data_IF_172488686010
#
_entry.id   IF_172488686010
#
_cell.length_a   1.000
_cell.length_b   1.000
_cell.length_c   1.000
_cell.angle_alpha   90.00
_cell.angle_beta   90.00
_cell.angle_gamma   90.00
#
_symmetry.space_group_name_H-M   'P 1'
#
loop_
_entity.id
_entity.type
_entity.pdbx_description
1 polymer ?
#
# COMPACT_ATOMS: atom_id res chain seq x y z
N UNK A 1 -37.07 7.14 -29.97
CA UNK A 1 -36.27 5.68 -29.68
C UNK A 1 -34.96 6.28 -29.46
N UNK A 2 -34.18 6.76 -30.39
CA UNK A 2 -32.55 7.50 -30.15
C UNK A 2 -32.63 8.23 -29.13
N UNK A 3 -33.55 8.66 -29.10
CA UNK A 3 -32.98 10.01 -27.36
C UNK A 3 -33.07 9.45 -26.54
N UNK A 4 -33.57 8.25 -25.81
CA UNK A 4 -33.74 7.96 -25.03
C UNK A 4 -32.70 6.55 -24.71
N UNK A 5 -32.33 6.37 -25.69
CA UNK A 5 -31.06 5.44 -25.64
C UNK A 5 -29.49 6.43 -25.45
N UNK A 6 -29.67 7.15 -26.24
CA UNK A 6 -28.54 8.48 -25.50
C UNK A 6 -28.17 8.88 -23.59
N UNK A 7 -30.20 9.39 -23.73
CA UNK A 7 -29.83 9.17 -21.94
C UNK A 7 -29.65 8.54 -21.37
N UNK A 8 -29.76 7.36 -21.75
CA UNK A 8 -29.98 6.36 -20.60
C UNK A 8 -28.18 5.90 -20.52
N UNK A 9 -27.24 5.91 -22.19
CA UNK A 9 -26.07 5.81 -21.82
C UNK A 9 -25.59 7.06 -21.13
N UNK A 10 -25.49 8.05 -21.32
CA UNK A 10 -25.20 9.04 -20.61
C UNK A 10 -25.64 8.91 -18.95
N UNK A 11 -26.91 8.77 -18.55
CA UNK A 11 -26.93 8.22 -17.04
C UNK A 11 -26.09 7.00 -16.66
N UNK A 12 -26.01 5.64 -17.55
CA UNK A 12 -24.57 4.87 -16.97
C UNK A 12 -23.37 5.31 -17.08
N UNK A 13 -22.58 6.21 -17.61
CA UNK A 13 -21.18 6.72 -17.50
C UNK A 13 -21.46 7.73 -16.29
N UNK A 14 -22.25 8.39 -16.37
CA UNK A 14 -22.37 9.54 -15.17
C UNK A 14 -21.96 8.47 -13.55
N UNK A 15 -22.80 7.57 -13.51
CA UNK A 15 -23.02 6.48 -12.57
C UNK A 15 -21.77 5.95 -12.38
N UNK A 16 -20.85 5.07 -13.47
CA UNK A 16 -20.23 4.67 -13.84
C UNK A 16 -18.80 5.00 -13.21
N UNK A 17 -18.72 6.37 -13.84
CA UNK A 17 -17.31 7.85 -12.81
C UNK A 17 -17.83 7.64 -12.11
N UNK A 18 -18.83 8.07 -11.18
CA UNK A 18 -19.02 8.20 -9.78
C UNK A 18 -18.83 7.02 -8.95
N UNK A 19 -18.95 5.72 -9.10
CA UNK A 19 -18.59 4.65 -8.68
C UNK A 19 -16.76 4.79 -8.58
N UNK A 20 -16.25 4.79 -9.79
CA UNK A 20 -14.91 5.06 -10.02
C UNK A 20 -14.01 6.24 -9.31
N UNK A 21 -14.89 7.41 -8.89
CA UNK A 21 -14.11 8.41 -8.19
C UNK A 21 -14.57 7.89 -6.53
N UNK A 22 -15.59 6.85 -6.10
CA UNK A 22 -15.69 6.34 -4.90
C UNK A 22 -14.36 5.52 -4.73
N UNK A 23 -14.00 5.03 -5.48
CA UNK A 23 -13.09 3.65 -5.24
C UNK A 23 -11.56 4.72 -5.23
N UNK A 24 -11.83 5.37 -6.34
CA UNK A 24 -10.35 6.54 -5.75
C UNK A 24 -9.94 7.25 -4.82
N UNK A 25 -11.30 7.67 -3.78
CA UNK A 25 -11.19 8.04 -2.76
C UNK A 25 -11.43 7.05 -1.15
N UNK A 26 -10.55 5.76 -1.68
CA UNK A 26 -10.94 5.04 -0.73
C UNK A 26 -8.98 5.19 -0.20
N UNK A 27 -8.90 5.12 1.20
CA UNK A 27 -7.53 5.63 1.76
C UNK A 27 -6.74 4.32 1.69
N UNK A 28 -5.29 4.42 1.06
CA UNK A 28 -4.42 3.06 0.66
C UNK A 28 -4.47 2.08 1.36
N UNK A 29 -4.60 2.01 3.05
CA UNK A 29 -4.53 0.90 3.59
C UNK A 29 -6.18 0.36 3.68
N UNK A 30 -7.02 0.70 3.45
CA UNK A 30 -8.60 0.11 3.25
C UNK A 30 -8.28 -0.44 1.94
N UNK A 31 -7.81 0.19 0.73
CA UNK A 31 -8.06 0.20 -0.59
C UNK A 31 -7.43 -1.38 -0.61
N UNK A 32 -6.12 -1.51 0.19
CA UNK A 32 -5.60 -2.95 0.39
C UNK A 32 -6.88 -4.22 0.84
N UNK A 33 -7.41 -4.08 2.09
CA UNK A 33 -7.88 -4.75 2.82
C UNK A 33 -9.11 -4.97 1.60
N UNK A 34 -10.08 -4.29 1.07
CA UNK A 34 -10.91 -4.85 0.05
C UNK A 34 -10.41 -5.08 -1.04
N UNK A 35 -9.43 -5.14 -1.39
CA UNK A 35 -8.23 -5.63 -2.85
C UNK A 35 -8.16 -6.80 -2.11
N UNK A 36 -7.95 -7.33 -0.85
CA UNK A 36 -7.58 -8.69 -0.19
C UNK A 36 -8.69 -9.31 0.14
N UNK A 37 -9.82 -8.57 0.11
CA UNK A 37 -11.18 -9.04 0.41
C UNK A 37 -11.68 -9.86 -0.42
N UNK A 38 -11.58 -8.72 -1.60
CA UNK A 38 -12.47 -9.54 -3.13
C UNK A 38 -11.42 -10.51 -3.63
N UNK A 39 -9.93 -10.56 -3.85
CA UNK A 39 -9.35 -11.53 -4.55
C UNK A 39 -8.97 -12.76 -3.53
N UNK A 40 -9.93 -13.09 -1.98
CA UNK A 40 -9.91 -13.69 -1.42
C UNK A 40 -11.15 -14.70 -1.81
N UNK A 41 -12.38 -14.08 -2.40
CA UNK A 41 -13.72 -14.71 -2.61
C UNK A 41 -13.56 -15.49 -3.86
N UNK A 42 -13.01 -14.50 -4.86
CA UNK A 42 -12.89 -15.03 -6.46
C UNK A 42 -11.40 -15.01 -7.03
N UNK A 43 -11.35 -16.20 -7.63
CA UNK A 43 -10.01 -16.55 -8.51
C UNK A 43 -9.77 -15.92 -9.89
N UNK A 44 -10.76 -15.83 -10.51
CA UNK A 44 -11.02 -15.26 -11.34
C UNK A 44 -10.68 -13.60 -11.08
N UNK A 45 -11.26 -12.90 -10.48
CA UNK A 45 -10.29 -11.62 -9.74
C UNK A 45 -9.31 -11.36 -9.52
N UNK A 46 -8.74 -12.46 -8.52
CA UNK A 46 -7.36 -12.19 -8.36
C UNK A 46 -6.49 -12.58 -9.21
N UNK A 47 -6.74 -13.42 -10.25
CA UNK A 47 -6.06 -13.18 -11.40
C UNK A 47 -5.75 -12.64 -12.52
N UNK A 48 -6.53 -11.53 -11.97
CA UNK A 48 -7.05 -10.12 -13.16
C UNK A 48 -6.24 -9.19 -12.62
N UNK A 49 -6.39 -8.97 -10.89
CA UNK A 49 -5.63 -8.13 -10.41
C UNK A 49 -4.16 -8.47 -10.09
N UNK A 50 -3.92 -9.60 -10.25
CA UNK A 50 -2.11 -9.81 -10.18
C UNK A 50 -1.38 -9.61 -11.78
N UNK A 51 -2.13 -10.10 -12.55
CA UNK A 51 -2.10 -9.32 -14.05
C UNK A 51 -2.00 -8.15 -14.39
N UNK A 52 -2.93 -7.42 -13.68
CA UNK A 52 -2.96 -5.92 -13.81
C UNK A 52 -1.45 -5.28 -13.16
N UNK A 53 -1.50 -6.29 -11.72
CA UNK A 53 0.41 -5.29 -11.04
C UNK A 53 1.11 -6.02 -11.86
N UNK A 54 1.33 -6.88 -12.73
CA UNK A 54 2.63 -7.01 -13.15
C UNK A 54 2.55 -6.73 -14.48
N UNK A 55 1.29 -6.05 -15.05
CA UNK A 55 1.26 -5.01 -16.45
C UNK A 55 1.85 -3.52 -15.61
N UNK A 56 1.56 -3.02 -14.68
CA UNK A 56 1.03 -2.01 -14.66
C UNK A 56 3.25 -1.52 -14.17
N UNK A 57 3.32 -0.13 -14.81
CA UNK A 57 4.94 0.33 -14.58
C UNK A 57 4.53 0.84 -12.79
N UNK A 58 5.60 0.71 -12.35
CA UNK A 58 6.39 0.52 -10.99
C UNK A 58 7.06 1.85 -11.26
N UNK A 59 6.57 3.26 -10.22
CA UNK A 59 7.31 3.47 -9.97
C UNK A 59 7.77 4.35 -8.63
N UNK A 60 9.11 4.67 -8.38
CA UNK A 60 9.00 5.27 -6.82
C UNK A 60 10.37 6.25 -7.50
N UNK A 61 10.66 7.29 -6.40
CA UNK A 61 10.91 8.48 -6.40
C UNK A 61 13.02 7.90 -5.56
N UNK A 62 13.89 8.27 -5.70
CA UNK A 62 14.82 7.65 -4.97
C UNK A 62 15.58 8.46 -4.17
N UNK A 63 15.46 7.99 -2.92
CA UNK A 63 16.01 9.27 -2.03
C UNK A 63 17.40 9.20 -1.68
N UNK A 64 18.28 8.93 -2.74
CA UNK A 64 19.81 9.34 -3.13
C UNK A 64 19.74 10.74 -4.47
N UNK A 65 19.20 10.89 -5.38
CA UNK A 65 19.46 11.41 -6.47
C UNK A 65 17.68 12.39 -6.70
N UNK A 66 16.69 11.53 -6.59
CA UNK A 66 15.30 12.12 -6.36
C UNK A 66 14.76 12.03 -7.73
N UNK A 67 15.15 11.00 -8.66
CA UNK A 67 14.66 10.89 -9.95
C UNK A 67 13.56 9.25 -9.71
N UNK A 68 12.69 9.83 -10.38
CA UNK A 68 11.81 8.39 -10.46
C UNK A 68 12.27 7.85 -11.27
N UNK A 69 12.48 6.01 -11.02
CA UNK A 69 12.94 4.78 -11.42
C UNK A 69 11.89 3.81 -11.21
N UNK A 70 12.03 2.78 -12.22
CA UNK A 70 11.45 1.21 -12.24
C UNK A 70 11.99 0.44 -11.10
N UNK A 71 11.53 0.36 -9.90
CA UNK A 71 12.21 -0.86 -9.18
C UNK A 71 12.44 -2.06 -10.01
N UNK A 72 11.76 -2.89 -10.76
CA UNK A 72 11.83 -3.85 -11.48
C UNK A 72 13.05 -3.63 -12.71
N UNK A 73 13.44 -2.15 -13.13
CA UNK A 73 14.46 -2.13 -13.59
C UNK A 73 15.78 -1.14 -12.61
N UNK A 74 16.13 -1.62 -12.11
CA UNK A 74 17.11 -1.02 -11.40
C UNK A 74 18.22 -1.57 -11.41
N UNK A 75 19.60 -1.10 -12.10
CA UNK A 75 20.45 -1.96 -11.98
C UNK A 75 21.64 -1.19 -11.40
N UNK A 76 23.08 -1.97 -10.92
CA UNK A 76 23.46 -1.68 -9.96
C UNK A 76 24.37 -0.24 -10.52
N UNK A 77 24.48 -0.11 -11.65
CA UNK A 77 24.75 1.81 -12.12
C UNK A 77 24.23 2.73 -12.05
N UNK A 78 22.75 2.16 -12.25
CA UNK A 78 21.44 3.18 -12.65
C UNK A 78 20.95 4.85 -11.83
N UNK A 79 21.94 4.72 -10.19
CA UNK A 79 21.95 5.63 -9.65
C UNK A 79 22.98 6.62 -9.60
N UNK A 80 23.30 7.81 -9.63
CA UNK A 80 24.17 8.55 -9.50
C UNK A 80 23.87 9.84 -8.49
N UNK A 81 24.62 9.60 -7.77
CA UNK A 81 24.29 10.80 -6.75
C UNK A 81 25.93 11.40 -5.86
N UNK A 82 25.35 12.20 -5.11
CA UNK A 82 26.34 12.66 -3.83
C UNK A 82 26.26 12.07 -2.51
N UNK A 83 27.10 11.43 -2.11
CA UNK A 83 26.82 10.93 -0.29
C UNK A 83 27.27 12.49 0.36
N UNK A 84 27.83 13.30 0.18
CA UNK A 84 28.08 14.41 0.35
C UNK A 84 27.38 15.48 0.69
N UNK A 85 27.47 16.83 1.45
CA UNK A 85 26.73 17.58 1.48
C UNK A 85 27.17 18.87 0.41
N UNK A 86 26.34 19.17 0.06
CA UNK A 86 26.43 20.61 -1.11
C UNK A 86 26.41 21.54 0.17
N UNK A 87 28.14 22.14 0.08
CA UNK A 87 28.68 23.45 0.71
C UNK A 87 28.75 24.61 0.17
N UNK A 88 28.18 26.01 1.09
CA UNK A 88 28.71 27.06 -0.17
C UNK A 88 30.17 27.39 0.57
N UNK A 89 30.39 27.66 -0.79
CA UNK A 89 31.73 27.93 -1.34
C UNK A 89 32.10 29.31 -1.24
N UNK A 90 32.06 30.37 -0.45
CA UNK A 90 32.65 31.35 -0.22
C UNK A 90 33.51 32.22 -0.99
N UNK A 91 34.99 31.63 -0.84
CA UNK A 91 35.70 31.76 -2.28
C UNK A 91 36.06 31.51 -3.57
N UNK A 92 34.35 30.73 -4.15
CA UNK A 92 34.48 30.96 -6.04
C UNK A 92 33.87 32.42 -6.32
N UNK A 93 34.43 32.49 -7.30
CA UNK A 93 34.31 34.10 -8.22
C UNK A 93 32.86 34.04 -8.62
N UNK A 94 32.11 33.05 -8.62
CA UNK A 94 31.02 33.63 -9.14
C UNK A 94 30.08 34.28 -7.77
N UNK A 95 29.99 34.75 -6.74
CA UNK A 95 30.04 35.65 -5.93
C UNK A 95 30.49 36.88 -5.48
N UNK A 96 31.77 37.37 -6.61
CA UNK A 96 32.01 38.54 -7.04
C UNK A 96 31.01 38.98 -7.69
N UNK A 97 29.95 38.81 -8.44
CA UNK A 97 29.22 39.31 -9.90
C UNK A 97 27.87 39.37 -9.03
N UNK A 98 27.79 38.56 -7.88
CA UNK A 98 26.13 38.30 -7.11
C UNK A 98 26.29 39.67 -6.31
N UNK A 99 25.41 40.76 -6.71
CA UNK A 99 24.85 41.86 -5.91
C UNK A 99 24.30 41.36 -4.83
N UNK A 100 25.24 41.65 -3.82
CA UNK A 100 24.86 41.64 -2.27
C UNK A 100 23.86 42.91 -1.92
N UNK A 101 23.74 43.58 -2.54
CA UNK A 101 23.37 45.07 -2.31
C UNK A 101 21.25 45.14 -2.21
N UNK A 102 20.78 44.13 -1.93
CA UNK A 102 19.81 44.01 -1.12
C UNK A 102 19.30 44.89 0.07
N UNK A 103 18.84 45.88 0.19
CA UNK A 103 19.10 46.75 1.61
C UNK A 103 17.92 46.54 1.92
N UNK A 104 17.84 45.94 3.55
CA UNK A 104 19.27 46.02 4.04
C UNK A 104 19.98 44.41 4.00
N UNK A 105 21.13 44.67 3.65
CA UNK A 105 21.83 43.56 3.63
C UNK A 105 21.90 42.30 4.63
N UNK A 106 20.94 42.45 5.79
CA UNK A 106 20.63 41.21 6.96
C UNK A 106 19.87 40.43 6.43
N UNK A 107 19.15 40.40 5.13
CA UNK A 107 18.05 39.57 3.93
C UNK A 107 18.48 38.62 3.27
N UNK A 108 19.72 38.83 2.40
CA UNK A 108 20.25 37.84 1.74
C UNK A 108 21.51 37.60 2.15
N UNK A 109 20.68 35.74 2.39
CA UNK A 109 21.18 34.16 2.70
C UNK A 109 22.03 33.72 1.67
N UNK A 110 23.16 33.92 1.56
CA UNK A 110 24.37 33.00 0.29
C UNK A 110 23.68 31.83 0.38
N UNK A 111 23.83 30.73 1.69
CA UNK A 111 23.61 29.53 1.83
C UNK A 111 21.89 29.29 2.21
N UNK A 112 21.14 29.99 1.43
CA UNK A 112 19.96 28.89 0.88
C UNK A 112 19.70 28.33 -0.29
N UNK A 113 18.89 27.68 0.70
CA UNK A 113 17.81 26.44 -0.99
C UNK A 113 17.55 27.04 -1.98
N UNK A 114 17.49 28.51 -2.18
CA UNK A 114 16.84 29.77 -3.48
C UNK A 114 18.47 29.35 -4.73
N UNK A 115 19.62 29.66 -3.67
CA UNK A 115 20.99 30.16 -4.21
C UNK A 115 21.71 28.92 -4.48
N UNK A 116 20.97 27.42 -3.95
CA UNK A 116 21.73 26.41 -3.96
C UNK A 116 20.80 25.97 -5.85
N UNK A 117 19.49 26.31 -6.13
CA UNK A 117 18.81 26.26 -7.02
C UNK A 117 19.52 27.48 -8.41
N UNK A 118 19.67 28.45 -7.54
CA UNK A 118 19.65 29.39 -8.90
C UNK A 118 21.23 29.89 -8.72
N UNK A 119 22.16 29.66 -8.25
CA UNK A 119 23.96 29.81 -8.57
C UNK A 119 24.32 28.34 -7.77
N UNK A 120 24.22 27.05 -8.59
CA UNK A 120 24.76 26.09 -7.98
C UNK A 120 26.23 25.97 -7.91
N UNK A 121 26.97 26.76 -8.82
CA UNK A 121 28.18 26.98 -9.44
C UNK A 121 28.94 27.89 -7.90
N UNK A 122 28.00 28.47 -6.92
CA UNK A 122 28.47 28.56 -5.96
C UNK A 122 28.28 27.74 -4.67
N UNK A 123 28.32 26.87 -4.49
CA UNK A 123 28.44 25.56 -3.58
C UNK A 123 29.13 24.83 -4.50
N UNK A 124 29.59 23.61 -3.79
CA UNK A 124 30.84 22.71 -3.81
C UNK A 124 30.40 21.18 -3.15
N UNK A 125 30.18 19.71 -3.50
CA UNK A 125 30.04 18.52 -3.04
C UNK A 125 30.97 18.28 -2.08
N UNK A 126 30.88 17.80 -1.14
CA UNK A 126 31.64 17.79 0.08
C UNK A 126 32.57 16.41 0.16
N UNK A 127 31.84 15.53 -0.86
CA UNK A 127 32.14 14.03 -1.17
C UNK A 127 33.11 13.76 -2.05
N UNK A 128 33.03 15.05 -2.97
CA UNK A 128 33.88 14.97 -4.44
C UNK A 128 34.91 16.20 -4.63
N UNK A 129 34.46 17.34 -4.04
CA UNK A 129 35.10 18.52 -4.14
C UNK A 129 34.71 19.18 -5.40
N UNK A 130 33.59 18.40 -6.31
CA UNK A 130 32.82 19.67 -7.47
C UNK A 130 32.29 20.50 -7.12
N UNK A 131 32.59 21.24 -7.87
CA UNK A 131 31.58 22.18 -7.54
C UNK A 131 30.30 22.28 -8.99
N UNK A 132 29.13 23.19 -8.23
CA UNK A 132 27.93 22.92 -9.17
C UNK A 132 26.80 21.59 -9.26
N UNK A 133 26.25 21.69 -9.82
CA UNK A 133 25.06 20.68 -10.36
C UNK A 133 25.68 19.65 -11.64
N UNK A 134 26.39 19.24 -10.64
CA UNK A 134 27.40 17.96 -11.42
C UNK A 134 26.69 16.55 -11.71
N UNK A 135 26.75 16.10 -11.78
CA UNK A 135 26.20 14.62 -12.10
C UNK A 135 26.96 13.68 -10.90
N UNK A 136 26.67 12.72 -10.11
CA UNK A 136 26.76 12.09 -8.47
C UNK A 136 28.71 11.69 -8.84
N UNK A 137 29.00 11.42 -7.91
CA UNK A 137 29.93 10.99 -7.98
C UNK A 137 30.33 9.40 -7.41
N UNK A 138 28.99 9.05 -6.49
CA UNK A 138 29.19 7.96 -7.03
C UNK A 138 27.42 6.87 -7.98
N UNK A 139 28.08 6.04 -8.00
CA UNK A 139 27.14 4.97 -8.75
C UNK A 139 26.48 3.66 -7.62
N UNK A 140 25.32 3.84 -7.92
CA UNK A 140 24.49 2.67 -7.54
C UNK A 140 23.26 2.26 -7.89
N UNK A 141 22.61 1.49 -6.75
CA UNK A 141 21.01 1.11 -7.34
C UNK A 141 20.30 2.13 -6.71
N UNK A 142 19.32 2.80 -7.50
CA UNK A 142 18.38 3.83 -6.97
C UNK A 142 17.57 2.94 -5.58
N UNK A 143 17.86 3.53 -4.72
CA UNK A 143 16.98 3.37 -3.41
C UNK A 143 15.46 4.12 -3.23
N UNK A 144 14.51 3.27 -2.86
CA UNK A 144 13.34 4.09 -2.49
C UNK A 144 12.77 3.30 -1.46
N UNK A 145 11.68 4.23 -1.18
CA UNK A 145 10.24 4.17 -0.34
C UNK A 145 10.05 2.68 0.15
N UNK A 146 9.39 2.01 -1.20
CA UNK A 146 8.47 0.98 -1.31
C UNK A 146 9.32 -0.11 -1.46
N UNK A 147 10.45 -0.29 -1.44
CA UNK A 147 11.21 -1.77 -1.73
C UNK A 147 11.42 -2.24 -0.50
N UNK A 148 10.75 -1.72 0.43
CA UNK A 148 11.18 -3.00 2.17
C UNK A 148 9.91 -3.15 2.77
N UNK A 149 8.84 -3.04 2.25
CA UNK A 149 7.31 -3.53 3.15
C UNK A 149 6.77 -4.75 2.71
N UNK A 150 6.88 -5.21 2.08
CA UNK A 150 6.54 -6.38 1.56
C UNK A 150 6.25 -7.72 2.51
N UNK A 151 6.90 -7.89 3.50
CA UNK A 151 6.65 -9.15 4.27
C UNK A 151 6.50 -9.18 5.19
N UNK A 152 5.88 -7.79 6.26
CA UNK A 152 5.64 -7.31 7.43
C UNK A 152 3.75 -7.32 7.37
N UNK A 153 3.49 -6.55 6.05
CA UNK A 153 1.94 -6.54 5.93
C UNK A 153 0.63 -7.51 5.73
N UNK A 154 1.55 -8.48 5.15
CA UNK A 154 0.35 -9.74 4.09
C UNK A 154 0.12 -10.47 5.80
N UNK A 155 0.90 -10.78 6.61
CA UNK A 155 -0.02 -11.88 7.76
C UNK A 155 -1.03 -10.50 8.31
N UNK A 156 -0.71 -9.10 8.94
CA UNK A 156 -1.53 -8.54 9.42
C UNK A 156 -2.92 -8.50 8.83
N UNK A 157 -2.72 -8.25 7.37
CA UNK A 157 -4.23 -8.31 6.60
C UNK A 157 -5.11 -8.90 6.80
N UNK A 158 -4.23 -10.29 6.52
CA UNK A 158 -5.11 -11.74 6.31
C UNK A 158 -5.88 -12.07 7.39
N UNK A 159 -5.71 -11.76 9.01
CA UNK A 159 -6.11 -11.82 10.36
C UNK A 159 -7.17 -10.62 10.09
N UNK A 160 -7.47 -9.08 9.95
CA UNK A 160 -8.24 -8.36 9.93
C UNK A 160 -9.41 -9.12 8.71
N UNK A 161 -8.78 -9.66 7.44
CA UNK A 161 -9.79 -10.09 6.37
C UNK A 161 -10.53 -11.27 7.14
N UNK A 162 -9.85 -12.32 8.01
CA UNK A 162 -10.40 -13.02 8.61
C UNK A 162 -11.59 -13.32 9.45
N UNK A 163 -11.48 -11.28 10.00
CA UNK A 163 -12.38 -11.30 11.32
C UNK A 163 -13.40 -10.29 10.25
N UNK A 164 -13.43 -10.29 9.57
CA UNK A 164 -14.48 -9.76 8.55
C UNK A 164 -15.26 -10.62 7.94
N UNK A 165 -14.77 -11.73 7.67
CA UNK A 165 -15.22 -12.58 6.87
C UNK A 165 -15.87 -13.75 7.99
N UNK A 166 -15.75 -14.01 9.26
CA UNK A 166 -15.95 -13.98 10.55
C UNK A 166 -17.87 -13.47 11.03
N UNK A 167 -17.37 -12.22 10.59
CA UNK A 167 -18.52 -11.18 11.28
C UNK A 167 -19.70 -11.34 10.01
N UNK A 168 -19.41 -11.61 9.17
CA UNK A 168 -20.52 -11.81 7.76
C UNK A 168 -20.84 -13.24 8.14
N UNK A 169 -20.34 -14.09 8.32
CA UNK A 169 -21.14 -15.02 8.40
C UNK A 169 -21.82 -15.50 9.86
N UNK A 170 -21.43 -14.50 11.00
CA UNK A 170 -22.50 -14.22 11.79
C UNK A 170 -23.99 -13.73 11.75
N UNK A 171 -23.23 -13.11 10.92
CA UNK A 171 -24.66 -11.86 10.14
C UNK A 171 -25.73 -12.58 9.19
N UNK A 172 -24.97 -13.15 8.71
CA UNK A 172 -25.69 -14.32 8.14
C UNK A 172 -26.78 -15.63 8.43
N UNK A 173 -26.00 -15.97 10.18
CA UNK A 173 -26.75 -16.91 10.97
C UNK A 173 -27.90 -16.35 12.13
N UNK A 174 -27.68 -14.97 12.29
CA UNK A 174 -28.87 -14.33 12.58
C UNK A 174 -30.17 -13.87 12.19
N UNK A 175 -30.08 -14.10 10.51
CA UNK A 175 -31.34 -14.31 9.75
C UNK A 175 -32.39 -15.19 9.61
N UNK A 176 -31.23 -16.27 9.85
CA UNK A 176 -32.02 -17.83 9.68
C UNK A 176 -33.04 -18.42 10.64
N UNK A 177 -33.02 -17.35 12.01
CA UNK A 177 -33.97 -17.68 13.54
C UNK A 177 -35.05 -16.62 13.19
N UNK A 178 -34.95 -16.21 12.63
CA UNK A 178 -36.66 -15.29 12.09
C UNK A 178 -37.87 -15.40 11.54
N UNK A 179 -38.26 -16.83 11.92
CA UNK A 179 -39.31 -17.36 10.68
C UNK A 179 -40.85 -17.35 12.08
N UNK A 180 -41.07 -16.49 11.50
CA UNK A 180 -42.98 -16.79 12.27
C UNK A 180 -43.59 -17.28 12.89
N UNK A 181 -43.48 -17.06 14.20
CA UNK A 181 -44.47 -17.13 15.32
C UNK A 181 -45.54 -17.31 14.93
N UNK A 182 -46.82 -18.07 14.10
CA UNK A 182 -47.69 -18.20 14.12
C UNK A 182 -48.70 -18.86 15.48
N UNK A 183 -48.83 -17.54 16.02
CA UNK A 183 -50.07 -18.41 17.20
C UNK A 183 -50.97 -19.48 16.82
N UNK A 184 -51.09 -20.29 17.06
CA UNK A 184 -51.70 -21.54 17.28
C UNK A 184 -52.44 -21.87 18.53
N UNK A 185 -53.52 -21.39 19.44
CA UNK A 185 -53.85 -21.76 20.78
C UNK A 185 -54.96 -23.19 20.66
N UNK A 186 -54.44 -23.97 22.49
CA UNK A 186 -55.26 -24.95 22.31
C UNK A 186 -54.71 -25.97 22.57
N UNK A 187 -54.20 -26.82 23.89
CA UNK A 187 -53.99 -28.07 24.12
C UNK A 187 -53.66 -28.82 24.91
N UNK A 188 -53.77 -28.97 26.38
CA UNK A 188 -53.94 -29.01 27.49
C UNK A 188 -52.60 -30.37 27.81
N UNK A 189 -51.82 -30.23 28.69
CA UNK A 189 -50.70 -30.77 29.79
C UNK A 189 -50.67 -32.21 29.62
N UNK A 190 -49.92 -32.93 29.86
CA UNK A 190 -49.05 -34.04 31.03
C UNK A 190 -48.14 -34.89 31.15
N UNK A 191 -46.96 -34.47 31.61
CA UNK A 191 -46.50 -36.08 32.61
C UNK A 191 -44.60 -36.29 31.64
N UNK A 192 -43.90 -35.91 32.91
CA UNK A 192 -43.18 -36.74 33.60
C UNK A 192 -42.69 -37.97 32.49
N UNK A 193 -41.30 -38.07 32.54
CA UNK A 193 -40.42 -39.01 33.36
C UNK A 193 -39.16 -39.20 33.03
N UNK A 194 -37.99 -39.15 34.29
CA UNK A 194 -36.69 -39.50 34.25
C UNK A 194 -36.01 -40.44 33.86
N UNK A 195 -35.09 -41.16 33.50
CA UNK A 195 -34.11 -42.15 33.63
C UNK A 195 -32.67 -41.51 33.59
N UNK A 196 -31.86 -42.04 34.25
CA UNK A 196 -30.33 -42.16 34.32
C UNK A 196 -29.55 -43.37 33.91
N UNK A 197 -28.30 -42.92 33.67
CA UNK A 197 -27.64 -44.12 33.12
C UNK A 197 -26.13 -43.82 31.99
N UNK A 198 -25.28 -43.35 32.47
CA UNK A 198 -24.13 -44.09 32.87
C UNK A 198 -22.79 -44.62 32.21
N UNK A 199 -21.92 -44.10 32.08
CA UNK A 199 -20.46 -44.53 31.71
C UNK A 199 -20.71 -45.56 30.38
N UNK A 200 -19.74 -45.47 29.72
CA UNK A 200 -18.95 -46.48 28.67
C UNK A 200 -17.63 -45.88 28.61
N UNK A 201 -16.71 -46.85 29.10
CA UNK A 201 -15.00 -46.46 28.76
C UNK A 201 -14.30 -46.59 27.60
N UNK A 202 -13.66 -46.81 27.52
CA UNK A 202 -12.26 -47.24 26.85
C UNK A 202 -11.91 -47.18 24.86
N UNK A 203 -11.10 -46.80 24.54
CA UNK A 203 -10.02 -47.87 24.42
C UNK A 203 -8.80 -47.12 23.27
N UNK A 204 -7.49 -47.74 23.54
CA UNK A 204 -6.29 -46.73 23.51
C UNK A 204 -5.62 -47.80 22.54
N UNK A 205 -5.02 -47.94 21.23
CA UNK A 205 -4.24 -48.51 20.60
C UNK A 205 -3.30 -47.25 19.79
N UNK A 206 -2.36 -46.49 19.93
CA UNK A 206 -0.73 -47.29 19.94
C UNK A 206 -0.36 -47.16 18.01
N UNK A 207 0.82 -46.30 18.32
CA UNK A 207 1.89 -46.64 17.29
C UNK A 207 2.21 -46.56 15.66
N UNK A 208 3.14 -45.91 15.15
CA UNK A 208 4.39 -46.10 14.71
C UNK A 208 4.85 -45.17 14.74
N UNK A 209 6.21 -45.30 15.03
CA UNK A 209 7.87 -44.53 14.54
C UNK A 209 8.20 -45.15 13.07
N UNK A 210 8.92 -43.65 12.81
CA UNK A 210 9.82 -44.29 11.86
C UNK A 210 10.35 -42.75 11.17
N UNK A 211 12.14 -42.79 11.19
CA UNK A 211 12.97 -41.85 11.26
C UNK A 211 13.97 -42.90 9.93
N UNK A 212 14.63 -42.30 9.12
CA UNK A 212 15.76 -42.47 8.25
C UNK A 212 15.63 -41.30 7.05
N UNK A 213 16.74 -40.31 7.17
CA UNK A 213 18.33 -40.32 7.07
C UNK A 213 18.80 -41.22 5.67
N UNK A 214 18.97 -39.97 4.50
CA UNK A 214 20.17 -40.23 3.77
C UNK A 214 20.50 -39.54 3.13
#
# INVERSE_FOLDING_TARGET
>A
MAEHAVQRDAVQAARAKQELDAVGSIPEADAQKVLYFICSEDEAVRRKALDFYRGAPKRDVCTQCEKEFDPDKNASDACCYHPGDFELDEDLEVWDGVDDYDWPAEHYERDSEANRQDIPEGFRWSCCDRVGDVKGCETGRHEGTGATTAAATTYGLALEVNRMKAKRLGELGGRVGKESEVHVPGGQASNKRKADGELGDGDASKVKKGAGAH
#
